data_IF_147842727074
#
_entry.id   IF_147842727074
#
_cell.length_a   1.000
_cell.length_b   1.000
_cell.length_c   1.000
_cell.angle_alpha   90.00
_cell.angle_beta   90.00
_cell.angle_gamma   90.00
#
_symmetry.space_group_name_H-M   'P 1'
#
loop_
_entity.id
_entity.type
_entity.pdbx_description
1 polymer ?
#
# COMPACT_ATOMS: atom_id res chain seq x y z
N UNK A 1 -9.48 35.47 27.72
CA UNK A 1 -8.55 34.21 27.47
C UNK A 1 -7.48 34.96 27.01
N UNK A 2 -6.12 34.57 27.72
CA UNK A 2 -5.52 35.41 27.29
C UNK A 2 -4.19 34.07 26.04
N UNK A 3 -4.42 34.58 24.75
CA UNK A 3 -3.91 33.67 24.06
C UNK A 3 -2.44 33.69 24.02
N UNK A 4 -1.53 33.02 23.75
CA UNK A 4 -0.25 33.16 24.20
C UNK A 4 0.23 32.19 22.48
N UNK A 5 1.15 33.05 21.90
CA UNK A 5 2.09 32.44 20.85
C UNK A 5 2.84 32.62 21.17
N UNK A 6 3.40 31.50 20.64
CA UNK A 6 5.06 31.26 21.18
C UNK A 6 5.50 30.55 19.08
N UNK A 7 6.64 31.71 19.10
CA UNK A 7 7.04 31.88 17.56
C UNK A 7 8.31 31.03 17.75
N UNK A 8 8.68 30.43 17.07
CA UNK A 8 9.63 29.15 16.85
C UNK A 8 10.55 29.14 15.61
N UNK A 9 11.42 29.42 15.56
CA UNK A 9 12.32 29.53 13.89
C UNK A 9 12.51 28.18 13.40
N UNK A 10 12.12 27.66 12.22
CA UNK A 10 12.46 26.01 11.64
C UNK A 10 12.83 26.84 10.22
N UNK A 11 13.99 25.37 9.72
CA UNK A 11 14.14 25.51 8.33
C UNK A 11 13.19 26.00 7.44
N UNK A 12 13.69 27.12 6.74
CA UNK A 12 12.84 28.21 5.89
C UNK A 12 11.74 28.93 6.37
N UNK A 13 11.69 29.22 7.77
CA UNK A 13 10.77 29.71 7.69
C UNK A 13 10.18 29.63 9.27
N UNK A 14 8.96 30.27 10.34
CA UNK A 14 8.83 30.55 11.21
C UNK A 14 7.88 29.94 11.46
N UNK A 15 7.28 29.13 12.70
CA UNK A 15 6.31 28.53 12.87
C UNK A 15 6.04 28.81 14.40
N UNK A 16 4.22 29.44 14.41
CA UNK A 16 3.51 29.72 15.53
C UNK A 16 2.82 28.69 15.77
N UNK A 17 2.94 28.45 17.14
CA UNK A 17 2.15 27.78 18.16
C UNK A 17 1.56 28.55 19.45
N UNK A 18 0.01 28.51 18.33
CA UNK A 18 -0.73 29.12 19.30
C UNK A 18 -1.82 28.37 20.63
N UNK A 19 -1.39 29.00 21.77
CA UNK A 19 -2.17 28.01 22.74
C UNK A 19 -3.49 28.78 23.32
N UNK A 20 -4.22 27.73 23.42
CA UNK A 20 -6.22 28.69 23.49
C UNK A 20 -6.36 27.29 25.29
N UNK A 21 -6.42 28.06 26.15
CA UNK A 21 -7.08 27.32 27.35
C UNK A 21 -8.67 26.64 26.87
N UNK A 22 -9.53 25.47 26.74
CA UNK A 22 -10.43 25.30 26.77
C UNK A 22 -10.58 23.49 26.90
N UNK A 23 -11.72 22.77 27.26
CA UNK A 23 -12.23 21.93 27.55
C UNK A 23 -12.39 21.03 26.17
N UNK A 24 -12.53 19.44 26.19
CA UNK A 24 -12.57 19.19 25.35
C UNK A 24 -14.25 19.15 24.83
N UNK A 25 -14.29 19.11 23.86
CA UNK A 25 -15.15 19.68 22.88
C UNK A 25 -16.02 20.94 22.86
N UNK A 26 -14.87 22.06 23.46
CA UNK A 26 -15.08 23.57 23.01
C UNK A 26 -14.56 23.83 21.88
N UNK A 27 -15.23 24.82 20.77
CA UNK A 27 -15.06 25.90 19.62
C UNK A 27 -15.03 26.79 20.10
N UNK A 28 -13.59 26.92 19.41
CA UNK A 28 -12.79 28.11 19.39
C UNK A 28 -12.55 28.24 18.18
N UNK A 29 -12.27 30.13 17.37
CA UNK A 29 -12.48 30.61 16.39
C UNK A 29 -11.36 31.08 16.66
N UNK A 30 -9.95 31.09 16.02
CA UNK A 30 -8.76 31.79 15.92
C UNK A 30 -8.31 32.54 14.53
N UNK A 31 -8.29 33.56 14.42
CA UNK A 31 -8.35 34.51 13.09
C UNK A 31 -6.54 34.59 13.40
N UNK A 32 -6.25 34.62 12.03
CA UNK A 32 -4.60 34.92 12.06
C UNK A 32 -4.53 36.00 10.59
N UNK A 33 -3.97 36.98 10.97
CA UNK A 33 -3.73 37.81 9.57
C UNK A 33 -2.68 37.84 8.85
N UNK A 34 -2.05 37.59 7.93
CA UNK A 34 -0.67 37.84 7.49
C UNK A 34 -0.60 38.67 6.26
N UNK A 35 0.75 39.10 6.36
CA UNK A 35 1.02 40.29 5.68
C UNK A 35 2.67 39.44 4.63
N UNK A 36 2.17 38.74 3.12
CA UNK A 36 3.34 37.97 2.42
C UNK A 36 3.49 39.50 1.59
N UNK A 37 5.09 39.27 1.42
CA UNK A 37 5.60 39.55 0.53
C UNK A 37 6.10 38.61 -0.91
N UNK A 38 6.35 39.38 -1.87
CA UNK A 38 6.94 38.68 -2.86
C UNK A 38 6.48 37.58 -3.10
N UNK A 39 4.90 37.39 -3.20
CA UNK A 39 4.23 35.93 -3.17
C UNK A 39 4.44 35.62 -4.73
N UNK A 40 4.65 37.21 -5.34
CA UNK A 40 3.46 37.22 -6.97
C UNK A 40 5.28 36.98 -7.98
N UNK A 41 5.80 35.80 -9.08
CA UNK A 41 6.31 36.23 -10.09
C UNK A 41 5.56 36.68 -10.97
N UNK A 42 6.75 37.51 -11.40
CA UNK A 42 6.41 39.25 -12.69
C UNK A 42 7.34 38.64 -14.03
N UNK A 43 6.63 38.38 -14.90
CA UNK A 43 6.94 38.06 -16.63
C UNK A 43 6.52 39.28 -17.59
N UNK A 44 7.13 39.03 -18.80
CA UNK A 44 6.33 39.87 -19.50
C UNK A 44 4.94 40.09 -20.06
N UNK A 45 4.57 38.61 -19.86
CA UNK A 45 3.10 38.49 -20.49
C UNK A 45 2.17 38.38 -19.29
N UNK A 46 2.79 37.43 -18.25
CA UNK A 46 1.99 37.48 -16.92
C UNK A 46 2.57 37.84 -15.79
N UNK A 47 1.65 37.72 -14.29
CA UNK A 47 2.32 37.66 -13.06
C UNK A 47 1.32 36.52 -12.49
N UNK A 48 2.37 35.36 -12.27
CA UNK A 48 1.79 34.12 -11.82
C UNK A 48 1.85 34.30 -9.93
N UNK A 49 1.08 33.66 -9.02
CA UNK A 49 0.96 33.00 -7.84
C UNK A 49 1.10 31.21 -7.87
N UNK A 50 2.00 31.03 -7.25
CA UNK A 50 2.63 29.63 -6.62
C UNK A 50 2.51 29.85 -5.36
N UNK A 51 1.25 28.75 -4.79
CA UNK A 51 1.33 28.47 -3.97
C UNK A 51 0.83 28.20 -2.70
N UNK A 52 1.11 27.25 -1.39
CA UNK A 52 0.78 26.00 -1.07
C UNK A 52 0.56 26.60 0.67
N UNK A 53 -0.72 27.32 0.11
CA UNK A 53 -1.30 27.65 2.12
C UNK A 53 -1.65 27.03 2.90
N UNK A 54 -2.10 25.29 2.55
CA UNK A 54 -1.87 24.19 3.50
C UNK A 54 -1.22 23.49 2.86
N UNK A 55 -0.11 22.88 3.72
CA UNK A 55 0.83 21.80 3.67
C UNK A 55 1.54 20.92 5.10
N UNK A 56 1.53 19.77 5.07
CA UNK A 56 1.79 19.22 5.87
C UNK A 56 1.19 19.25 7.49
N UNK A 57 -0.24 19.39 7.26
CA UNK A 57 -1.21 19.63 8.48
C UNK A 57 -1.47 18.18 9.23
N UNK A 58 -0.77 18.05 10.67
CA UNK A 58 -1.29 16.59 11.04
C UNK A 58 -2.65 16.79 11.63
N UNK A 59 -3.56 17.00 11.29
CA UNK A 59 -5.09 17.11 11.34
C UNK A 59 -5.66 16.90 9.90
N UNK A 60 -6.56 16.15 10.21
CA UNK A 60 -7.70 16.42 8.63
C UNK A 60 -8.46 17.76 8.93
N UNK A 61 -8.41 18.76 7.99
CA UNK A 61 -9.38 19.74 7.91
C UNK A 61 -10.56 19.85 7.46
N UNK A 62 -11.54 20.05 6.97
CA UNK A 62 -12.83 20.27 7.06
C UNK A 62 -13.03 21.26 6.47
N UNK A 63 -14.34 21.61 5.84
CA UNK A 63 -15.57 22.78 5.50
C UNK A 63 -14.00 23.73 5.01
N UNK A 64 -13.14 23.98 4.32
CA UNK A 64 -12.18 24.22 3.91
C UNK A 64 -12.66 25.50 2.86
N UNK A 65 -12.60 26.87 2.98
CA UNK A 65 -13.24 27.64 2.14
C UNK A 65 -11.72 29.00 1.79
N UNK A 66 -11.26 29.41 0.63
CA UNK A 66 -10.56 30.21 0.51
C UNK A 66 -10.54 31.00 -0.84
N UNK A 67 -10.58 32.62 -0.29
CA UNK A 67 -11.08 33.57 -1.45
C UNK A 67 -10.03 34.45 -1.62
N UNK A 68 -9.72 34.40 -2.81
CA UNK A 68 -8.71 34.43 -3.61
C UNK A 68 -9.00 36.38 -4.52
N UNK A 69 -9.39 37.10 -4.26
CA UNK A 69 -8.91 38.49 -4.91
C UNK A 69 -7.89 39.12 -5.34
N UNK A 70 -7.68 39.29 -6.37
CA UNK A 70 -6.61 39.96 -7.91
C UNK A 70 -6.41 41.33 -7.42
N UNK A 71 -5.85 41.76 -7.55
CA UNK A 71 -5.65 43.34 -7.89
C UNK A 71 -6.65 44.03 -8.64
N UNK A 72 -6.97 43.04 -9.34
CA UNK A 72 -8.35 43.54 -10.40
C UNK A 72 -8.56 42.73 -11.52
N UNK A 73 -9.70 42.62 -12.06
CA UNK A 73 -10.51 41.87 -12.78
C UNK A 73 -9.92 42.00 -14.46
N UNK A 74 -9.20 40.75 -14.80
CA UNK A 74 -9.15 40.49 -16.46
C UNK A 74 -9.76 39.24 -16.90
N UNK A 75 -9.90 39.60 -17.73
CA UNK A 75 -10.10 38.10 -18.50
C UNK A 75 -9.57 37.40 -18.93
N UNK A 76 -8.65 37.56 -18.90
CA UNK A 76 -7.26 36.59 -19.19
C UNK A 76 -6.76 36.36 -17.84
N UNK A 77 -6.92 36.24 -17.11
CA UNK A 77 -7.31 35.57 -14.87
C UNK A 77 -7.66 34.20 -15.43
N UNK A 78 -6.64 33.03 -15.16
CA UNK A 78 -7.15 32.05 -14.69
C UNK A 78 -6.56 31.61 -13.11
N UNK A 79 -7.04 30.70 -12.84
CA UNK A 79 -6.76 30.30 -11.66
C UNK A 79 -7.21 28.71 -10.81
N UNK A 80 -5.88 27.57 -10.63
CA UNK A 80 -6.56 26.62 -10.44
C UNK A 80 -6.00 26.53 -8.97
N UNK A 81 -6.81 24.93 -8.47
CA UNK A 81 -6.42 24.74 -6.94
C UNK A 81 -6.20 23.56 -7.13
N UNK A 82 -5.39 22.91 -6.55
CA UNK A 82 -5.14 21.42 -6.41
C UNK A 82 -5.04 20.60 -5.27
N UNK A 83 -5.50 19.79 -4.75
CA UNK A 83 -5.60 19.04 -3.67
C UNK A 83 -5.13 17.51 -3.25
N UNK A 84 -4.84 17.19 -2.33
CA UNK A 84 -4.17 15.96 -2.13
C UNK A 84 -3.10 15.31 -2.98
N UNK A 85 -3.07 13.64 -2.96
CA UNK A 85 -2.40 12.99 -3.85
C UNK A 85 -2.91 13.08 -5.65
N UNK A 86 -1.83 13.36 -6.56
CA UNK A 86 -2.55 13.74 -8.06
C UNK A 86 -2.84 14.88 -8.82
N UNK A 87 -2.77 15.72 -7.53
CA UNK A 87 -2.57 17.16 -7.83
C UNK A 87 -4.37 17.16 -8.18
N UNK A 88 -5.44 16.62 -7.26
CA UNK A 88 -6.72 16.69 -7.57
C UNK A 88 -7.76 18.09 -7.59
N UNK A 89 -8.36 18.29 -9.00
CA UNK A 89 -8.66 19.99 -8.72
C UNK A 89 -9.91 20.22 -7.89
N UNK A 90 -9.59 21.27 -6.89
CA UNK A 90 -10.79 21.46 -6.04
C UNK A 90 -11.62 22.78 -6.81
N UNK A 91 -12.84 22.45 -6.11
CA UNK A 91 -13.94 23.75 -7.24
C UNK A 91 -13.29 25.44 -7.11
N UNK A 92 -13.50 25.94 -7.97
CA UNK A 92 -12.90 27.08 -8.10
C UNK A 92 -14.17 27.53 -8.90
N UNK A 93 -14.76 28.61 -7.71
CA UNK A 93 -16.29 29.22 -8.55
C UNK A 93 -15.29 30.88 -8.01
N UNK A 94 -15.73 31.66 -9.45
CA UNK A 94 -15.56 33.33 -9.82
C UNK A 94 -16.97 33.80 -9.59
N UNK A 95 -16.36 34.63 -8.38
CA UNK A 95 -17.72 35.48 -7.41
C UNK A 95 -17.46 36.78 -7.69
N UNK A 96 -17.96 37.75 -8.34
CA UNK A 96 -17.37 38.98 -9.04
C UNK A 96 -15.81 39.26 -9.52
N UNK A 97 -15.49 40.20 -8.31
CA UNK A 97 -13.65 39.82 -8.42
C UNK A 97 -12.95 39.28 -7.52
N UNK A 98 -13.63 38.08 -7.43
CA UNK A 98 -12.89 36.88 -6.16
C UNK A 98 -12.87 35.66 -6.81
N UNK A 99 -11.92 34.55 -6.38
CA UNK A 99 -11.94 33.56 -6.88
C UNK A 99 -12.24 33.03 -5.38
N UNK A 100 -13.51 32.09 -5.10
CA UNK A 100 -13.85 31.24 -4.16
C UNK A 100 -13.60 29.64 -4.04
N UNK A 101 -12.90 29.18 -3.43
CA UNK A 101 -12.29 27.80 -3.52
C UNK A 101 -12.59 26.57 -2.33
N UNK A 102 -13.61 26.05 -2.57
CA UNK A 102 -13.87 25.28 -1.41
C UNK A 102 -13.63 23.82 -1.62
N UNK A 103 -13.60 23.35 -0.64
CA UNK A 103 -12.92 22.03 -0.39
C UNK A 103 -13.40 21.41 0.65
N UNK A 104 -14.00 20.38 0.31
CA UNK A 104 -14.68 19.55 1.50
C UNK A 104 -14.15 19.01 3.07
N UNK A 105 -12.99 18.45 2.20
CA UNK A 105 -11.88 18.14 3.32
C UNK A 105 -10.56 18.22 2.59
N UNK A 106 -9.52 18.12 3.86
CA UNK A 106 -8.37 17.71 3.18
C UNK A 106 -7.88 17.39 4.41
N UNK A 107 -7.44 15.95 3.97
CA UNK A 107 -6.66 14.69 4.76
C UNK A 107 -5.51 15.30 5.53
N UNK A 108 -5.06 14.43 6.80
CA UNK A 108 -3.67 14.94 7.72
C UNK A 108 -2.96 14.27 6.05
N UNK A 109 -1.60 15.35 6.39
CA UNK A 109 -0.29 15.58 5.44
C UNK A 109 -0.61 15.47 3.91
N UNK A 110 -2.03 16.19 3.41
CA UNK A 110 -2.24 16.22 2.12
C UNK A 110 -1.80 18.15 2.14
N UNK A 111 -1.80 18.68 0.90
CA UNK A 111 -1.98 20.03 0.04
C UNK A 111 -2.95 20.33 -0.46
N UNK A 112 -2.87 22.02 0.00
CA UNK A 112 -3.87 22.51 -0.96
C UNK A 112 -2.72 23.92 -1.31
N UNK A 113 -3.04 23.91 -3.31
CA UNK A 113 -1.86 24.40 -4.01
C UNK A 113 -2.96 25.37 -4.68
N UNK A 114 -2.07 26.28 -4.59
CA UNK A 114 -2.91 27.63 -5.66
C UNK A 114 -2.19 27.85 -7.07
N UNK A 115 -2.09 27.78 -8.03
CA UNK A 115 -1.52 28.53 -9.26
C UNK A 115 -2.25 28.73 -10.17
N UNK A 116 -2.00 30.66 -10.18
CA UNK A 116 -3.22 31.21 -10.81
C UNK A 116 -1.91 32.15 -11.81
N UNK A 117 -2.62 32.89 -12.53
CA UNK A 117 -1.77 34.21 -13.41
C UNK A 117 -3.19 35.26 -13.57
N UNK A 118 -2.59 36.18 -13.45
CA UNK A 118 -3.18 37.62 -13.93
C UNK A 118 -2.15 38.46 -15.13
N UNK A 119 -2.84 39.75 -16.19
CA UNK A 119 -2.30 39.83 -17.11
C UNK A 119 -0.83 41.17 -16.34
N UNK A 120 -0.34 41.03 -16.85
CA UNK A 120 0.88 41.60 -16.50
C UNK A 120 0.71 43.38 -16.25
N UNK A 121 -0.16 43.88 -17.27
CA UNK A 121 -0.76 44.77 -17.08
C UNK A 121 -1.41 45.49 -15.56
N UNK A 122 -1.83 44.38 -14.90
CA UNK A 122 -2.71 44.80 -13.19
C UNK A 122 -1.70 45.07 -12.50
N UNK A 123 -0.52 44.71 -12.57
CA UNK A 123 0.80 44.69 -11.63
C UNK A 123 1.61 45.37 -11.60
N UNK A 124 1.97 46.92 -11.06
CA UNK A 124 3.06 47.81 -10.91
C UNK A 124 4.16 47.36 -10.35
N UNK A 125 5.34 47.05 -11.10
CA UNK A 125 6.44 46.61 -10.55
C UNK A 125 7.72 47.66 -11.18
N UNK A 126 8.72 48.06 -9.89
CA UNK A 126 9.62 48.41 -10.21
C UNK A 126 10.54 48.08 -11.28
N UNK A 127 11.33 48.62 -12.07
CA UNK A 127 12.15 48.00 -13.39
C UNK A 127 12.71 47.25 -13.30
N UNK A 128 13.53 47.61 -12.47
CA UNK A 128 14.52 46.86 -11.13
C UNK A 128 14.55 45.80 -10.09
N UNK A 129 13.58 45.48 -10.36
CA UNK A 129 12.62 44.67 -9.22
C UNK A 129 13.74 43.42 -9.37
N UNK A 130 14.27 42.70 -8.29
CA UNK A 130 14.53 41.09 -8.87
C UNK A 130 13.68 40.28 -9.32
N UNK A 131 12.26 40.09 -8.82
CA UNK A 131 11.00 39.88 -9.25
C UNK A 131 10.64 39.44 -10.84
N UNK A 132 11.63 40.65 -11.27
CA UNK A 132 10.85 40.69 -12.88
C UNK A 132 11.83 39.88 -13.70
N UNK A 133 11.28 38.66 -14.40
CA UNK A 133 12.08 37.60 -15.08
C UNK A 133 11.60 37.91 -16.92
N UNK A 134 12.94 38.55 -17.28
CA UNK A 134 12.53 38.81 -18.69
C UNK A 134 12.22 37.92 -19.93
N UNK A 135 10.98 37.08 -19.49
CA UNK A 135 10.64 36.48 -20.57
C UNK A 135 9.03 35.68 -20.65
N UNK A 136 8.42 35.21 -21.84
CA UNK A 136 6.87 34.81 -21.22
C UNK A 136 6.83 33.77 -21.22
N UNK A 137 5.67 33.82 -20.00
CA UNK A 137 5.55 32.43 -19.40
C UNK A 137 3.51 31.64 -19.52
N UNK A 138 2.85 32.29 -20.46
CA UNK A 138 1.74 32.18 -20.59
C UNK A 138 1.62 30.41 -21.27
N UNK A 139 1.97 30.31 -22.18
CA UNK A 139 2.17 29.64 -22.75
C UNK A 139 2.59 28.28 -21.85
N UNK A 140 3.50 28.22 -21.05
CA UNK A 140 4.21 27.49 -20.34
C UNK A 140 3.78 26.85 -19.07
N UNK A 141 3.03 27.82 -18.69
CA UNK A 141 2.14 27.94 -17.22
C UNK A 141 0.72 27.18 -18.02
N UNK A 142 0.26 27.41 -19.33
CA UNK A 142 -1.34 26.51 -19.47
C UNK A 142 -0.63 25.15 -20.08
N UNK A 143 0.74 24.78 -20.49
CA UNK A 143 1.21 24.14 -20.77
C UNK A 143 1.38 22.39 -19.39
N UNK A 144 2.03 23.16 -17.97
CA UNK A 144 2.07 22.69 -16.79
C UNK A 144 0.68 21.91 -16.49
N UNK A 145 -0.42 22.97 -16.52
CA UNK A 145 -1.66 22.99 -16.15
C UNK A 145 -2.43 21.81 -16.91
N UNK A 146 -2.08 21.62 -17.80
CA UNK A 146 -2.74 20.68 -19.04
C UNK A 146 -1.89 19.60 -18.49
N UNK A 147 -0.70 19.48 -18.46
CA UNK A 147 0.37 18.04 -17.78
C UNK A 147 -0.60 17.59 -16.48
N UNK A 148 -0.51 18.50 -15.39
CA UNK A 148 -1.30 18.12 -14.15
C UNK A 148 -2.82 17.17 -14.33
N UNK A 149 -3.44 18.22 -15.29
CA UNK A 149 -5.18 17.19 -16.05
C UNK A 149 -4.81 15.96 -16.12
N UNK A 150 -4.09 16.06 -17.29
CA UNK A 150 -4.24 14.87 -18.27
C UNK A 150 -3.35 13.84 -17.31
N UNK A 151 -2.22 13.93 -16.00
CA UNK A 151 -2.10 12.82 -15.32
C UNK A 151 -3.02 12.60 -14.04
N UNK A 152 -3.41 13.61 -13.36
CA UNK A 152 -4.49 13.35 -12.55
C UNK A 152 -5.84 12.79 -13.35
N UNK A 153 -6.46 12.64 -14.18
CA UNK A 153 -7.56 11.65 -15.47
C UNK A 153 -6.79 10.48 -15.24
N UNK A 154 -5.37 10.30 -15.74
CA UNK A 154 -5.05 8.95 -15.78
C UNK A 154 -4.72 8.11 -14.31
N UNK A 155 -4.30 8.97 -13.80
CA UNK A 155 -4.44 8.40 -11.95
C UNK A 155 -5.89 7.93 -11.10
N UNK A 156 -6.66 9.10 -11.47
CA UNK A 156 -7.98 8.58 -11.41
C UNK A 156 -8.59 7.45 -11.83
N UNK A 157 -8.26 7.49 -13.30
CA UNK A 157 -8.58 6.14 -14.17
C UNK A 157 -8.21 4.47 -13.43
N UNK A 158 -6.92 4.78 -13.06
CA UNK A 158 -6.12 3.93 -12.49
C UNK A 158 -6.75 3.36 -11.09
N UNK A 159 -7.04 4.58 -10.63
CA UNK A 159 -7.31 4.24 -8.86
C UNK A 159 -8.81 3.34 -8.78
N UNK A 160 -9.96 4.18 -9.82
CA UNK A 160 -11.25 4.21 -9.90
C UNK A 160 -11.49 2.48 -10.54
N UNK A 161 -11.02 2.60 -11.71
CA UNK A 161 -11.21 1.43 -12.89
C UNK A 161 -10.19 0.08 -12.87
N UNK A 162 -9.14 1.02 -13.31
CA UNK A 162 -8.00 -0.20 -13.58
C UNK A 162 -7.54 -1.07 -12.61
N UNK A 163 -7.99 -0.32 -11.74
CA UNK A 163 -7.46 -1.47 -9.96
C UNK A 163 -8.11 -1.87 -10.01
N UNK A 164 -9.18 -1.92 -9.65
CA UNK A 164 -10.91 -2.49 -9.06
C UNK A 164 -11.01 -3.75 -9.93
N UNK A 165 -10.86 -3.46 -11.40
CA UNK A 165 -10.82 -4.52 -12.42
C UNK A 165 -9.95 -5.83 -12.59
N UNK A 166 -8.73 -5.72 -12.03
CA UNK A 166 -7.46 -6.41 -12.14
C UNK A 166 -7.32 -7.30 -11.22
N UNK A 167 -8.19 -6.44 -9.86
CA UNK A 167 -8.44 -7.51 -8.46
C UNK A 167 -9.83 -8.57 -9.03
N UNK A 168 -10.59 -7.61 -9.83
CA UNK A 168 -11.92 -9.04 -10.21
C UNK A 168 -11.18 -10.01 -10.75
N UNK A 169 -10.58 -9.63 -12.00
CA UNK A 169 -9.99 -11.00 -12.95
C UNK A 169 -8.80 -11.42 -11.97
N UNK A 170 -8.41 -11.33 -10.97
CA UNK A 170 -7.65 -11.96 -10.90
C UNK A 170 -8.14 -13.00 -9.46
N UNK A 171 -9.32 -12.14 -8.73
CA UNK A 171 -10.51 -12.91 -8.38
C UNK A 171 -10.99 -14.53 -8.93
N UNK A 172 -11.29 -13.83 -10.26
CA UNK A 172 -12.11 -14.76 -11.20
C UNK A 172 -11.42 -16.06 -12.16
N UNK A 173 -10.07 -15.52 -11.81
CA UNK A 173 -8.80 -16.66 -12.16
C UNK A 173 -8.81 -17.53 -11.05
N UNK A 174 -8.58 -16.81 -10.04
CA UNK A 174 -7.90 -17.52 -8.50
C UNK A 174 -9.42 -19.02 -8.43
N UNK A 175 -10.48 -18.10 -8.70
CA UNK A 175 -11.67 -19.11 -8.60
C UNK A 175 -11.77 -20.40 -9.40
N UNK A 176 -11.85 -19.87 -10.71
CA UNK A 176 -11.71 -21.09 -12.06
C UNK A 176 -10.25 -22.21 -11.51
N UNK A 177 -9.28 -21.79 -11.12
CA UNK A 177 -8.26 -22.61 -10.43
C UNK A 177 -8.53 -23.63 -9.13
N UNK A 178 -9.43 -22.60 -8.36
CA UNK A 178 -9.92 -23.49 -7.35
C UNK A 178 -11.23 -24.83 -7.78
N UNK A 179 -12.00 -23.82 -8.84
CA UNK A 179 -12.96 -25.38 -9.46
C UNK A 179 -11.99 -26.21 -9.99
N UNK A 180 -11.17 -26.10 -11.09
CA UNK A 180 -10.27 -27.15 -11.66
C UNK A 180 -9.97 -28.02 -10.41
N UNK A 181 -9.50 -27.66 -9.54
CA UNK A 181 -8.74 -28.25 -8.69
C UNK A 181 -9.19 -29.16 -7.58
N UNK A 182 -10.75 -28.50 -7.44
CA UNK A 182 -11.78 -29.41 -6.41
C UNK A 182 -12.63 -30.50 -7.69
N UNK A 183 -12.51 -30.29 -8.65
CA UNK A 183 -13.30 -31.44 -9.97
C UNK A 183 -12.35 -32.17 -9.93
N UNK A 184 -11.05 -31.97 -10.18
CA UNK A 184 -9.82 -32.89 -10.36
C UNK A 184 -9.52 -33.80 -9.12
N UNK A 185 -9.69 -33.29 -7.73
CA UNK A 185 -9.10 -33.72 -6.28
C UNK A 185 -10.51 -34.71 -6.52
N UNK A 186 -11.78 -34.46 -6.43
CA UNK A 186 -13.66 -35.43 -5.81
C UNK A 186 -13.52 -36.73 -6.86
N UNK A 187 -12.57 -36.48 -7.89
CA UNK A 187 -12.47 -37.50 -8.47
C UNK A 187 -11.79 -38.55 -8.20
N UNK A 188 -10.56 -38.14 -7.24
CA UNK A 188 -9.74 -39.17 -7.14
C UNK A 188 -9.85 -40.25 -5.94
N UNK A 189 -10.71 -39.33 -4.97
CA UNK A 189 -10.99 -39.99 -3.75
C UNK A 189 -12.57 -40.22 -3.13
N UNK A 190 -13.23 -40.97 -4.00
CA UNK A 190 -15.19 -41.52 -3.44
C UNK A 190 -14.80 -42.58 -2.52
N UNK A 191 -14.15 -42.37 -1.34
CA UNK A 191 -14.28 -43.79 0.15
C UNK A 191 -16.02 -43.55 0.11
N UNK A 192 -16.84 -44.88 0.17
CA UNK A 192 -17.86 -44.84 0.09
C UNK A 192 -17.78 -44.60 1.97
N UNK A 193 -18.82 -43.57 1.93
CA UNK A 193 -18.98 -43.48 3.57
C UNK A 193 -19.12 -44.27 4.54
N UNK A 194 -19.54 -45.54 4.11
CA UNK A 194 -19.13 -46.82 5.05
C UNK A 194 -18.28 -47.61 4.79
N UNK A 195 -17.50 -47.53 4.04
CA UNK A 195 -16.06 -48.52 3.54
C UNK A 195 -15.52 -48.78 5.00
N UNK A 196 -15.86 -50.39 5.73
CA UNK A 196 -14.91 -50.53 6.83
C UNK A 196 -13.83 -51.49 5.97
N UNK A 197 -12.57 -50.89 6.40
CA UNK A 197 -11.64 -51.53 5.76
C UNK A 197 -11.27 -52.82 7.03
N UNK A 198 -11.08 -54.04 6.73
CA UNK A 198 -10.98 -55.19 7.13
C UNK A 198 -9.49 -55.40 6.91
N UNK A 199 -9.24 -55.12 5.71
CA UNK A 199 -8.03 -55.08 5.23
C UNK A 199 -7.61 -54.29 4.97
N UNK A 200 -5.75 -54.72 5.47
CA UNK A 200 -4.83 -53.58 5.34
C UNK A 200 -4.34 -52.89 3.63
N UNK A 201 -5.21 -51.94 3.06
CA UNK A 201 -5.50 -51.66 1.86
C UNK A 201 -3.72 -52.09 0.92
N UNK A 202 -3.20 -51.65 1.51
CA UNK A 202 -1.61 -52.62 0.81
C UNK A 202 -0.93 -52.45 1.74
N UNK A 203 0.07 -53.80 1.68
CA UNK A 203 1.34 -53.42 2.10
C UNK A 203 2.72 -52.81 2.31
N UNK A 204 2.39 -51.61 2.41
CA UNK A 204 3.58 -50.95 2.27
C UNK A 204 4.54 -50.53 3.53
N UNK A 205 5.97 -50.49 3.54
CA UNK A 205 6.67 -50.54 4.27
C UNK A 205 6.79 -49.31 5.20
N UNK A 206 7.12 -49.55 6.33
CA UNK A 206 7.16 -48.37 7.51
C UNK A 206 7.70 -47.05 7.15
N UNK A 207 8.45 -47.23 6.46
CA UNK A 207 9.08 -45.50 5.49
C UNK A 207 8.38 -45.00 4.42
N UNK A 208 7.69 -45.93 3.82
CA UNK A 208 6.93 -45.24 2.89
C UNK A 208 5.80 -44.52 3.46
N UNK A 209 4.83 -45.36 4.65
CA UNK A 209 4.29 -44.40 5.73
C UNK A 209 4.16 -43.54 6.31
N UNK A 210 5.32 -43.60 6.76
CA UNK A 210 6.31 -42.65 7.88
C UNK A 210 6.15 -41.19 6.79
N UNK A 211 6.73 -41.41 5.38
CA UNK A 211 6.71 -40.04 4.25
C UNK A 211 5.73 -39.64 3.80
N UNK A 212 4.84 -40.40 3.46
CA UNK A 212 3.89 -39.96 2.91
C UNK A 212 2.19 -39.95 3.81
N UNK A 213 2.42 -40.81 4.93
CA UNK A 213 1.08 -40.44 5.96
C UNK A 213 1.51 -39.00 6.77
N UNK A 214 2.65 -39.46 7.37
CA UNK A 214 3.16 -38.54 8.55
C UNK A 214 3.74 -37.46 7.90
N UNK A 215 4.29 -37.40 6.77
CA UNK A 215 4.96 -36.17 6.35
C UNK A 215 6.55 -36.26 6.58
N UNK A 216 6.80 -37.52 7.34
CA UNK A 216 8.40 -37.46 7.73
C UNK A 216 9.00 -37.42 6.54
N UNK A 217 9.98 -36.00 6.68
CA UNK A 217 11.48 -35.95 6.02
C UNK A 217 12.58 -36.66 6.27
N UNK A 218 12.45 -37.84 5.04
CA UNK A 218 13.56 -39.16 5.84
C UNK A 218 15.49 -38.81 4.84
N UNK A 219 15.29 -37.73 4.81
CA UNK A 219 16.58 -37.05 4.56
C UNK A 219 17.23 -36.60 4.97
N UNK A 220 16.45 -35.41 5.67
CA UNK A 220 16.80 -34.47 7.66
C UNK A 220 16.48 -35.46 8.81
N UNK A 221 16.51 -36.48 8.61
CA UNK A 221 15.81 -37.36 10.03
C UNK A 221 16.79 -37.49 10.97
N UNK A 222 17.30 -36.12 12.13
CA UNK A 222 17.76 -36.27 13.23
C UNK A 222 17.12 -37.24 14.37
N UNK A 223 18.16 -38.33 14.60
CA UNK A 223 17.36 -39.00 16.00
C UNK A 223 17.25 -38.19 17.01
N UNK A 224 18.06 -36.90 17.41
CA UNK A 224 18.21 -36.13 18.64
C UNK A 224 16.87 -35.40 18.54
N UNK A 225 16.33 -35.03 17.50
CA UNK A 225 15.46 -33.96 17.31
C UNK A 225 13.97 -34.19 17.73
N UNK A 226 13.33 -33.50 18.62
CA UNK A 226 11.81 -33.83 18.63
C UNK A 226 11.03 -33.36 17.39
N UNK A 227 11.04 -34.49 16.35
CA UNK A 227 10.12 -34.46 15.08
C UNK A 227 8.69 -33.70 16.09
N UNK A 228 8.22 -32.61 15.06
CA UNK A 228 6.81 -32.33 15.35
C UNK A 228 5.84 -33.64 15.34
N UNK A 229 5.97 -34.70 14.75
CA UNK A 229 4.89 -35.55 14.19
C UNK A 229 5.51 -36.36 15.44
N UNK A 230 4.17 -37.33 16.45
CA UNK A 230 4.63 -38.29 16.93
C UNK A 230 4.78 -39.22 16.78
N UNK A 231 6.17 -39.27 15.58
CA UNK A 231 6.51 -40.88 15.29
C UNK A 231 8.14 -40.87 16.19
N UNK A 232 8.38 -41.26 16.70
CA UNK A 232 10.00 -41.43 17.21
C UNK A 232 10.93 -42.22 15.96
N UNK A 233 12.16 -41.47 15.72
CA UNK A 233 13.03 -42.33 14.96
C UNK A 233 13.06 -43.78 15.03
N UNK A 234 13.51 -44.16 16.47
CA UNK A 234 14.02 -45.76 17.00
C UNK A 234 12.97 -46.41 16.79
N UNK A 235 10.97 -46.14 16.89
CA UNK A 235 10.10 -46.58 16.78
C UNK A 235 9.67 -46.92 14.67
N UNK A 236 10.52 -46.16 13.90
CA UNK A 236 10.51 -46.19 12.91
C UNK A 236 11.74 -47.01 12.10
N UNK A 237 12.72 -47.02 13.25
CA UNK A 237 13.48 -48.24 12.40
C UNK A 237 13.03 -49.73 13.09
N UNK A 238 12.93 -49.55 14.36
CA UNK A 238 12.32 -50.60 14.78
C UNK A 238 11.05 -51.24 14.50
N UNK A 239 10.29 -50.59 13.48
CA UNK A 239 9.37 -51.07 12.66
C UNK A 239 9.42 -51.54 10.88
N UNK A 240 10.62 -50.86 10.86
CA UNK A 240 11.26 -51.25 9.30
C UNK A 240 12.02 -52.57 9.45
N UNK A 241 12.74 -52.75 10.71
CA UNK A 241 13.40 -53.71 10.78
C UNK A 241 12.77 -54.95 10.97
N UNK A 242 11.61 -55.19 11.29
CA UNK A 242 10.46 -55.92 11.89
C UNK A 242 10.12 -56.30 10.25
N UNK A 243 9.51 -55.38 9.90
CA UNK A 243 8.88 -55.63 8.53
C UNK A 243 9.89 -56.03 7.98
N UNK A 244 11.14 -55.98 7.28
CA UNK A 244 12.24 -56.43 7.03
C UNK A 244 12.57 -58.12 6.84
N UNK A 245 12.36 -58.23 8.52
CA UNK A 245 12.43 -59.70 9.28
C UNK A 245 11.01 -60.71 8.27
N UNK A 246 9.62 -59.92 8.56
CA UNK A 246 8.82 -60.52 8.06
C UNK A 246 8.38 -60.40 7.01
N UNK A 247 9.28 -59.74 6.08
CA UNK A 247 9.56 -60.17 4.45
C UNK A 247 10.44 -61.30 4.06
N UNK A 248 11.02 -61.33 5.29
CA UNK A 248 12.12 -62.45 5.15
C UNK A 248 14.07 -62.29 4.17
N UNK A 249 13.63 -60.57 4.21
CA UNK A 249 14.97 -59.97 3.55
C UNK A 249 15.63 -60.17 4.65
N UNK A 250 15.48 -60.13 6.31
CA UNK A 250 16.44 -60.60 7.48
C UNK A 250 15.91 -61.55 8.31
N UNK A 251 17.11 -62.18 8.69
CA UNK A 251 16.48 -63.02 9.44
C UNK A 251 18.03 -63.15 10.94
N UNK A 252 17.66 -63.20 12.31
CA UNK A 252 18.39 -63.71 13.22
C UNK A 252 19.31 -64.24 12.76
N UNK A 253 20.65 -64.68 13.24
CA UNK A 253 21.53 -65.70 13.30
C UNK A 253 21.31 -66.48 14.75
N UNK A 254 20.95 -67.22 14.90
CA UNK A 254 21.61 -68.92 15.48
C UNK A 254 22.27 -68.65 17.40
N UNK A 255 23.21 -67.22 17.41
CA UNK A 255 24.21 -67.23 17.95
C UNK A 255 23.39 -66.54 19.40
N UNK A 256 23.50 -67.39 20.09
CA UNK A 256 22.39 -67.28 21.35
C UNK A 256 23.24 -65.90 22.32
N UNK A 257 24.83 -66.45 21.83
CA UNK A 257 25.45 -65.38 22.93
C UNK A 257 25.33 -63.79 22.13
N UNK A 258 25.19 -63.53 20.87
CA UNK A 258 25.30 -62.55 20.02
C UNK A 258 24.33 -62.22 18.79
N UNK A 259 22.87 -61.79 19.07
CA UNK A 259 22.11 -61.85 17.96
C UNK A 259 22.48 -61.48 17.02
N UNK A 260 22.55 -61.35 15.76
CA UNK A 260 22.94 -60.48 14.89
C UNK A 260 21.96 -60.97 13.94
N UNK A 261 21.41 -59.51 13.32
CA UNK A 261 20.56 -59.59 11.78
C UNK A 261 21.82 -59.38 10.97
N UNK A 262 21.23 -60.80 9.79
CA UNK A 262 21.45 -61.05 8.75
C UNK A 262 21.16 -60.78 7.43
N UNK A 263 21.25 -60.53 6.31
CA UNK A 263 20.67 -60.03 4.77
C UNK A 263 20.39 -61.43 4.88
N UNK A 264 19.56 -62.05 3.87
CA UNK A 264 19.19 -63.07 3.28
C UNK A 264 19.48 -62.62 1.84
N UNK A 265 20.38 -63.36 1.41
CA UNK A 265 21.08 -63.47 -0.25
C UNK A 265 19.96 -64.57 -0.65
N UNK A 266 19.30 -64.38 -1.59
CA UNK A 266 19.01 -65.14 -2.37
C UNK A 266 19.60 -65.40 -3.22
N UNK A 267 20.17 -66.65 -3.27
CA UNK A 267 21.18 -66.54 -4.73
C UNK A 267 20.47 -66.70 -5.59
N UNK A 268 20.51 -66.19 -7.06
CA UNK A 268 20.02 -66.00 -8.60
C UNK A 268 19.17 -66.99 -8.74
N UNK A 269 17.95 -66.30 -9.36
CA UNK A 269 17.37 -67.45 -10.26
C UNK A 269 17.68 -66.89 -11.53
#
# INVERSE_FOLDING_TARGET
TDITAVQEYIAGGYKYKIYNAGNKGDRVTITVTWKLKNMLFVYNDIVELHWIPISDWDKKLNNVEFRITPPATSQQTELYAHTGYFMKPAQVTREGDSYLIRVASIAKNRNLEFHAYWDRSLVTVPENSLAVTKRNRLQEFRQVEKEVATSTKKYQRLVDWDLPLALVLVGLISLVFYIIFHLRTKSRVTFPKRARLYEIPQDLPPMVIASNVYSVDLTELDPTERQATSLKFENLVQATLLDLIDRGNLVFTDDTKQPRLQRVTVKGL
#
